data_IF_902408578887
#
_entry.id   IF_902408578887
#
_cell.length_a   1.000
_cell.length_b   1.000
_cell.length_c   1.000
_cell.angle_alpha   90.00
_cell.angle_beta   90.00
_cell.angle_gamma   90.00
#
_symmetry.space_group_name_H-M   'P 1'
#
loop_
_entity.id
_entity.type
_entity.pdbx_description
1 polymer ?
#
# COMPACT_ATOMS: atom_id res chain seq x y z
N UNK A 1 -15.16 -11.75 -10.75
CA UNK A 1 -14.26 -11.16 -10.07
C UNK A 1 -15.10 -9.05 -9.42
N UNK A 2 -14.64 -8.94 -8.43
CA UNK A 2 -14.97 -7.72 -7.51
C UNK A 2 -14.53 -6.29 -8.34
N UNK A 3 -14.72 -5.12 -8.59
CA UNK A 3 -14.26 -4.21 -9.21
C UNK A 3 -14.35 -3.19 -7.72
N UNK A 4 -15.18 -3.49 -6.52
CA UNK A 4 -14.39 -2.99 -5.55
C UNK A 4 -14.07 -3.49 -4.32
N UNK A 5 -13.36 -2.72 -3.40
CA UNK A 5 -13.30 -3.06 -1.95
C UNK A 5 -13.64 -2.18 -0.97
N UNK A 6 -13.45 -3.03 0.12
CA UNK A 6 -13.74 -2.05 1.24
C UNK A 6 -12.85 -2.62 2.54
N UNK A 7 -11.99 -1.02 3.09
CA UNK A 7 -10.50 -1.40 3.52
C UNK A 7 -11.15 -1.15 5.03
N UNK A 8 -10.65 -1.80 5.56
CA UNK A 8 -10.86 -2.09 7.40
C UNK A 8 -10.70 -0.82 8.36
N UNK A 9 -10.49 0.45 7.75
CA UNK A 9 -10.60 1.98 8.17
C UNK A 9 -11.13 2.47 7.07
N UNK A 10 -10.96 3.79 7.89
CA UNK A 10 -11.88 5.22 6.93
C UNK A 10 -10.15 5.56 6.55
N UNK A 11 -10.09 5.71 5.37
CA UNK A 11 -9.37 7.03 4.89
C UNK A 11 -9.46 8.37 4.23
N UNK A 12 -8.93 9.20 3.97
CA UNK A 12 -8.96 10.53 2.70
C UNK A 12 -8.52 9.68 1.54
N UNK A 13 -8.54 9.05 1.01
CA UNK A 13 -7.91 8.72 -0.67
C UNK A 13 -8.66 9.50 -1.51
N UNK A 14 -8.29 9.48 -2.50
CA UNK A 14 -9.12 10.39 -3.24
C UNK A 14 -9.49 9.56 -4.77
N UNK A 15 -9.89 10.21 -5.65
CA UNK A 15 -10.19 9.51 -7.05
C UNK A 15 -9.45 10.22 -7.67
N UNK A 16 -8.46 9.21 -8.48
CA UNK A 16 -7.07 9.29 -9.71
C UNK A 16 -5.62 8.92 -8.88
N UNK A 17 -6.33 8.56 -7.89
CA UNK A 17 -4.58 8.24 -6.91
C UNK A 17 -4.96 6.83 -7.60
N UNK A 18 -3.08 5.76 -7.19
CA UNK A 18 -3.02 4.71 -7.10
C UNK A 18 -2.64 3.86 -6.55
N UNK A 19 -2.98 2.74 -5.92
CA UNK A 19 -3.03 1.81 -4.66
C UNK A 19 -2.88 0.66 -5.38
N UNK A 20 -2.22 0.13 -4.42
CA UNK A 20 -1.41 -1.48 -4.41
C UNK A 20 -2.32 -2.81 -3.21
N UNK A 21 -2.72 -3.51 -4.13
CA UNK A 21 -3.36 -4.76 -3.21
C UNK A 21 -2.31 -5.59 -2.82
N UNK A 22 -1.79 -6.17 -1.93
CA UNK A 22 -0.22 -7.17 -1.70
C UNK A 22 -1.30 -8.64 -2.13
N UNK A 23 -0.25 -9.58 -2.78
CA UNK A 23 -0.86 -11.01 -2.82
C UNK A 23 -0.78 -11.63 -1.19
N UNK A 24 -1.84 -12.63 -1.12
CA UNK A 24 -2.19 -13.12 -0.06
C UNK A 24 -1.80 -14.44 -0.27
N UNK A 25 -1.16 -15.08 -1.54
CA UNK A 25 -1.06 -16.52 -1.90
C UNK A 25 0.77 -16.39 -1.71
N UNK A 26 1.13 -17.57 -2.01
CA UNK A 26 2.56 -18.13 -2.18
C UNK A 26 3.13 -17.25 -3.03
N UNK A 27 2.44 -16.92 -4.23
CA UNK A 27 3.36 -16.23 -5.35
C UNK A 27 3.30 -14.55 -4.99
N UNK A 28 4.54 -14.12 -5.29
CA UNK A 28 4.33 -12.49 -4.82
C UNK A 28 3.85 -11.69 -5.98
N UNK A 29 4.17 -12.05 -7.17
CA UNK A 29 4.01 -11.38 -8.81
C UNK A 29 2.05 -11.30 -8.70
N UNK A 30 1.16 -11.92 -7.89
CA UNK A 30 -0.23 -12.02 -7.91
C UNK A 30 -0.16 -10.43 -6.91
N UNK A 31 0.37 -9.40 -6.50
CA UNK A 31 -0.15 -8.33 -5.90
C UNK A 31 -0.50 -7.54 -7.45
N UNK A 32 -1.47 -6.48 -6.95
CA UNK A 32 -2.00 -6.16 -8.35
C UNK A 32 -1.97 -4.30 -8.16
N UNK A 33 -1.94 -3.66 -8.85
CA UNK A 33 -1.85 -2.00 -9.01
C UNK A 33 -2.89 -1.20 -9.63
N UNK A 34 -3.76 -0.69 -8.86
CA UNK A 34 -5.01 -0.48 -9.10
C UNK A 34 -4.95 1.67 -9.49
N UNK A 35 -6.10 2.46 -10.43
CA UNK A 35 -6.35 3.28 -10.21
C UNK A 35 -7.59 4.00 -9.60
N UNK A 36 -8.01 4.51 -8.13
CA UNK A 36 -9.50 4.59 -7.74
C UNK A 36 -10.16 5.57 -8.61
N UNK A 37 -11.13 4.69 -9.41
CA UNK A 37 -12.50 5.59 -10.22
C UNK A 37 -13.39 5.97 -9.39
N UNK A 38 -13.76 5.80 -7.88
CA UNK A 38 -14.75 6.01 -6.88
C UNK A 38 -14.53 5.61 -5.75
N UNK A 39 -14.59 6.45 -4.68
CA UNK A 39 -14.60 6.51 -2.98
C UNK A 39 -15.78 6.81 -2.76
N UNK A 40 -16.78 5.70 -1.83
CA UNK A 40 -17.01 5.91 -1.01
C UNK A 40 -16.82 6.13 0.65
N UNK A 41 -17.21 7.29 0.93
CA UNK A 41 -16.92 7.39 2.88
C UNK A 41 -18.25 7.51 3.65
N UNK A 42 -18.75 7.45 3.11
CA UNK A 42 -20.13 7.81 4.21
C UNK A 42 -20.73 6.80 5.32
N UNK A 43 -19.97 6.04 5.34
CA UNK A 43 -19.92 4.91 6.66
C UNK A 43 -18.59 5.32 7.49
N UNK A 44 -18.55 3.91 8.12
CA UNK A 44 -17.44 4.26 9.05
C UNK A 44 -16.30 3.08 8.40
N UNK A 45 -16.27 2.90 7.16
CA UNK A 45 -15.22 2.35 6.41
C UNK A 45 -14.99 3.16 5.14
N UNK A 46 -13.94 2.84 4.42
CA UNK A 46 -13.78 3.72 2.93
C UNK A 46 -13.91 2.55 1.88
N UNK A 47 -15.01 2.40 0.95
CA UNK A 47 -15.14 1.56 -0.41
C UNK A 47 -14.38 2.58 -1.23
N UNK A 48 -13.57 1.68 -2.04
CA UNK A 48 -12.72 2.21 -3.30
C UNK A 48 -13.51 1.22 -4.70
N UNK A 49 -13.98 1.61 -5.61
CA UNK A 49 -13.99 1.38 -6.91
C UNK A 49 -12.88 1.32 -7.57
N UNK A 50 -12.31 0.10 -8.24
CA UNK A 50 -11.13 0.33 -9.04
C UNK A 50 -11.80 0.18 -10.57
N UNK A 51 -10.53 0.72 -11.11
CA UNK A 51 -10.67 0.90 -12.63
C UNK A 51 -10.58 -0.33 -13.69
N UNK A 52 -10.26 -1.24 -12.75
CA UNK A 52 -10.45 -2.96 -13.44
C UNK A 52 -11.19 -3.84 -11.98
N UNK A 53 -11.39 -4.99 -12.44
CA UNK A 53 -11.32 -5.35 -11.88
C UNK A 53 -10.16 -6.45 -11.56
N UNK A 54 -9.88 -7.09 -9.89
CA UNK A 54 -8.71 -7.39 -9.57
C UNK A 54 -8.37 -9.20 -10.68
N UNK A 55 -7.65 -9.72 -10.97
CA UNK A 55 -7.39 -10.66 -11.82
C UNK A 55 -7.21 -12.24 -10.79
N UNK A 56 -6.30 -11.52 -9.78
CA UNK A 56 -6.08 -12.49 -8.30
C UNK A 56 -7.07 -12.29 -7.15
N UNK A 57 -7.47 -13.20 -6.53
CA UNK A 57 -8.12 -13.48 -5.65
C UNK A 57 -7.35 -12.91 -4.13
N UNK A 58 -7.39 -11.64 -3.54
CA UNK A 58 -7.02 -10.82 -2.56
C UNK A 58 -7.72 -11.59 -0.88
N UNK A 59 -7.21 -12.38 -0.55
CA UNK A 59 -7.84 -12.69 1.13
C UNK A 59 -8.27 -11.39 1.67
N UNK A 60 -9.10 -11.89 2.68
CA UNK A 60 -9.84 -11.02 3.60
C UNK A 60 -11.02 -11.87 4.52
N UNK A 61 -10.27 -11.77 6.19
CA UNK A 61 -10.95 -13.05 6.60
C UNK A 61 -10.98 -13.19 8.35
N UNK A 62 -11.41 -13.53 8.45
CA UNK A 62 -10.61 -13.56 9.96
C UNK A 62 -10.68 -15.46 10.97
N UNK A 63 -9.90 -15.86 11.11
CA UNK A 63 -10.31 -17.16 11.29
C UNK A 63 -9.61 -17.47 13.27
N UNK A 64 -10.78 -18.00 13.75
CA UNK A 64 -11.11 -18.08 15.24
C UNK A 64 -10.12 -19.28 15.62
N UNK A 65 -9.27 -19.58 16.65
CA UNK A 65 -8.64 -21.40 16.73
C UNK A 65 -8.55 -20.88 18.51
N UNK A 66 -9.19 -22.17 18.73
CA UNK A 66 -10.05 -22.44 20.32
C UNK A 66 -9.08 -24.06 20.69
N UNK A 67 -8.62 -23.94 21.74
CA UNK A 67 -7.28 -24.92 22.23
C UNK A 67 -8.85 -25.67 21.93
N UNK A 68 -7.89 -27.03 22.04
CA UNK A 68 -8.67 -28.44 22.30
C UNK A 68 -7.56 -29.36 22.40
N UNK A 69 -8.35 -30.67 23.14
CA UNK A 69 -7.71 -31.48 24.00
C UNK A 69 -6.98 -31.09 25.21
N UNK A 70 -7.06 -30.50 26.44
CA UNK A 70 -7.01 -30.69 27.84
C UNK A 70 -5.78 -29.42 27.82
N UNK A 71 -4.99 -28.81 26.65
CA UNK A 71 -4.47 -27.85 26.98
C UNK A 71 -5.10 -26.36 26.77
N UNK A 72 -5.15 -25.22 27.68
CA UNK A 72 -5.45 -23.98 27.76
C UNK A 72 -7.05 -24.58 27.31
N UNK A 73 -8.27 -24.88 27.49
CA UNK A 73 -9.73 -24.74 26.78
C UNK A 73 -10.20 -23.09 26.35
N UNK A 74 -9.49 -22.32 27.92
CA UNK A 74 -10.28 -21.20 27.30
C UNK A 74 -9.19 -20.25 26.76
N UNK A 75 -8.10 -21.24 25.68
CA UNK A 75 -7.60 -20.09 25.12
C UNK A 75 -8.15 -19.95 23.64
N UNK A 76 -8.73 -18.93 23.58
CA UNK A 76 -9.68 -18.77 22.26
C UNK A 76 -8.88 -17.36 21.76
N UNK A 77 -8.32 -17.94 20.27
CA UNK A 77 -7.47 -16.65 19.65
C UNK A 77 -8.10 -16.35 18.48
N UNK A 78 -8.72 -15.13 17.80
CA UNK A 78 -8.64 -14.94 16.61
C UNK A 78 -7.67 -14.28 15.63
N UNK A 79 -7.37 -14.56 14.64
CA UNK A 79 -6.22 -14.83 13.90
C UNK A 79 -7.08 -13.85 12.72
N UNK A 80 -6.75 -12.57 12.19
CA UNK A 80 -7.15 -11.63 11.49
C UNK A 80 -6.09 -11.66 10.16
N UNK A 81 -6.46 -12.16 8.89
CA UNK A 81 -5.81 -12.38 7.55
C UNK A 81 -6.29 -11.58 6.57
N UNK A 82 -6.34 -10.36 6.31
CA UNK A 82 -6.43 -9.16 5.24
C UNK A 82 -4.98 -8.77 3.93
N UNK A 83 -5.48 -8.68 3.05
CA UNK A 83 -4.82 -8.40 2.31
C UNK A 83 -4.82 -6.81 2.33
N UNK A 84 -3.01 -6.60 2.66
CA UNK A 84 -2.73 -5.35 3.00
C UNK A 84 -2.60 -4.30 1.86
N UNK A 85 -3.44 -3.14 1.63
CA UNK A 85 -3.72 -2.26 0.63
C UNK A 85 -2.36 -1.24 0.90
N UNK A 86 -2.17 -0.61 -0.26
CA UNK A 86 -1.07 0.60 0.15
C UNK A 86 -1.36 2.18 -0.88
N UNK A 87 -1.74 2.92 -0.66
CA UNK A 87 -1.20 4.67 -1.41
C UNK A 87 -0.15 4.48 -1.98
N UNK A 88 0.25 4.44 -3.31
CA UNK A 88 1.75 4.95 -3.82
C UNK A 88 1.44 6.32 -4.41
N UNK A 89 0.34 7.11 -4.85
CA UNK A 89 0.09 8.56 -4.79
C UNK A 89 0.28 9.23 -3.85
N UNK A 90 1.54 10.21 -4.01
CA UNK A 90 1.57 11.38 -3.51
C UNK A 90 1.96 12.42 -4.08
N UNK A 91 1.41 13.90 -3.12
CA UNK A 91 1.14 15.20 -3.66
C UNK A 91 2.69 15.67 -3.96
N UNK A 92 3.20 15.32 -3.19
CA UNK A 92 5.15 15.60 -3.40
C UNK A 92 5.74 14.57 -3.90
N UNK A 93 5.68 14.42 -5.19
CA UNK A 93 6.45 13.55 -5.97
C UNK A 93 8.25 13.95 -6.07
N UNK A 94 9.39 13.05 -5.67
CA UNK A 94 10.46 13.26 -5.58
C UNK A 94 11.06 12.25 -6.87
N UNK A 95 11.06 12.77 -8.15
CA UNK A 95 11.55 12.04 -9.30
C UNK A 95 12.54 12.55 -10.18
N UNK A 96 13.46 11.57 -11.10
CA UNK A 96 14.31 12.11 -11.85
C UNK A 96 13.54 12.73 -13.23
N UNK A 97 14.70 12.86 -13.80
CA UNK A 97 14.27 14.85 -15.04
C UNK A 97 13.48 13.44 -16.16
N UNK A 98 12.10 13.73 -16.17
CA UNK A 98 11.02 13.07 -17.00
C UNK A 98 11.62 12.01 -18.26
N UNK A 99 12.29 12.32 -18.91
CA UNK A 99 12.08 12.08 -20.26
C UNK A 99 13.82 11.75 -20.48
N UNK A 100 14.62 12.10 -20.14
CA UNK A 100 16.15 11.62 -19.83
C UNK A 100 16.62 10.97 -18.92
N UNK A 101 15.67 10.71 -17.58
CA UNK A 101 16.39 9.87 -16.73
C UNK A 101 15.96 8.40 -17.05
N UNK A 102 15.10 7.92 -17.66
CA UNK A 102 14.21 6.98 -18.01
C UNK A 102 15.32 6.11 -18.55
N UNK A 103 15.75 7.12 -20.21
CA UNK A 103 16.56 6.53 -21.49
C UNK A 103 17.61 6.13 -20.91
N UNK A 104 18.57 7.31 -19.64
CA UNK A 104 19.66 7.36 -19.47
C UNK A 104 20.09 6.08 -18.24
N UNK A 105 18.99 5.78 -17.78
CA UNK A 105 18.90 5.00 -16.46
C UNK A 105 19.70 5.59 -15.33
N UNK A 106 19.18 6.59 -15.09
CA UNK A 106 19.75 7.57 -13.52
C UNK A 106 18.30 8.01 -13.15
N UNK A 107 18.49 7.83 -12.01
CA UNK A 107 17.30 8.32 -10.88
C UNK A 107 17.50 10.02 -10.12
N UNK A 108 16.74 9.94 -9.30
CA UNK A 108 17.08 11.56 -8.82
C UNK A 108 17.90 10.83 -6.96
N UNK A 109 18.33 11.79 -6.93
CA UNK A 109 19.42 11.69 -5.44
C UNK A 109 19.35 13.03 -4.50
N UNK A 110 18.98 12.70 -2.83
CA UNK A 110 18.59 13.26 -2.18
C UNK A 110 20.27 13.10 -1.32
N UNK A 111 20.94 14.62 -1.10
CA UNK A 111 21.62 14.42 -1.01
C UNK A 111 21.52 15.59 0.66
N UNK A 112 22.31 15.19 1.36
CA UNK A 112 22.12 15.92 3.08
C UNK A 112 23.62 16.35 3.06
N UNK A 113 24.17 17.79 3.36
CA UNK A 113 25.31 17.80 3.88
C UNK A 113 25.58 18.99 5.12
N UNK A 114 25.95 18.88 5.99
CA UNK A 114 26.63 19.66 7.03
C UNK A 114 28.17 20.17 7.05
N UNK A 115 28.41 21.44 6.96
CA UNK A 115 29.34 21.94 6.43
C UNK A 115 30.80 22.03 8.12
N UNK A 116 30.67 21.44 9.24
CA UNK A 116 30.78 21.01 9.96
C UNK A 116 30.86 19.37 10.77
N UNK A 117 31.26 19.87 12.34
CA UNK A 117 30.46 18.64 13.41
C UNK A 117 29.37 18.16 13.39
N UNK A 118 27.98 19.21 13.10
CA UNK A 118 26.87 19.19 13.46
C UNK A 118 26.48 18.00 12.85
N UNK A 119 25.47 17.35 13.07
CA UNK A 119 24.19 16.41 12.92
C UNK A 119 23.64 16.64 11.80
N UNK A 120 23.59 16.47 10.28
CA UNK A 120 22.51 16.61 9.69
C UNK A 120 21.90 15.53 9.52
N UNK A 121 19.94 15.85 9.99
CA UNK A 121 18.66 14.98 10.45
C UNK A 121 17.67 15.57 8.97
N UNK A 122 18.03 14.52 8.03
CA UNK A 122 16.52 14.73 7.28
C UNK A 122 15.09 13.91 7.82
N UNK A 123 14.35 14.32 7.51
CA UNK A 123 13.02 13.46 7.80
C UNK A 123 12.10 13.81 6.81
N UNK A 124 11.40 12.68 6.06
CA UNK A 124 10.77 12.76 5.00
C UNK A 124 9.79 11.75 5.42
N UNK A 125 8.21 12.31 5.40
CA UNK A 125 7.25 12.15 5.16
C UNK A 125 5.88 12.40 4.02
N UNK A 126 5.28 11.25 3.95
CA UNK A 126 4.20 11.47 2.98
C UNK A 126 4.48 12.26 1.55
N UNK A 127 6.20 11.65 1.30
CA UNK A 127 6.41 11.94 -0.04
C UNK A 127 6.19 10.30 -1.45
N UNK A 128 6.30 10.68 -1.93
CA UNK A 128 6.82 9.43 -3.53
C UNK A 128 8.05 9.51 -3.93
N UNK A 129 8.20 8.72 -4.45
CA UNK A 129 9.74 8.23 -4.71
C UNK A 129 9.66 7.33 -5.95
N UNK A 130 9.24 8.40 -7.11
CA UNK A 130 9.37 7.95 -8.58
C UNK A 130 10.08 7.89 -9.55
N UNK A 131 10.70 6.57 -10.32
CA UNK A 131 12.06 6.63 -10.84
C UNK A 131 13.03 7.06 -10.80
N UNK A 132 13.39 6.56 -8.82
CA UNK A 132 14.90 7.27 -8.36
C UNK A 132 15.81 5.54 -8.13
N UNK A 133 16.07 4.87 -9.29
CA UNK A 133 17.08 3.95 -9.45
C UNK A 133 17.04 3.62 -10.61
N UNK A 134 18.19 2.67 -11.27
CA UNK A 134 17.70 1.80 -11.94
C UNK A 134 17.19 0.22 -11.84
#
# INVERSE_FOLDING_TARGET
>A
FQNQITLNVKTDWQVGEEIVIASTDFNLDHAETFKITGVDNSGTKTVLTLNTTAAYKHYSGSKTYTGSNGVNPDMTKTLEMRAEVGLLTRNVVFKGADDDSVANRYGAHIMLHSPGDESVIGRFSYIELKQVGQ
#
